data_IF_524137211019
#
_entry.id   IF_524137211019
#
_cell.length_a   1.000
_cell.length_b   1.000
_cell.length_c   1.000
_cell.angle_alpha   90.00
_cell.angle_beta   90.00
_cell.angle_gamma   90.00
#
_symmetry.space_group_name_H-M   'P 1'
#
loop_
_entity.id
_entity.type
_entity.pdbx_description
1 polymer ?
#
# COMPACT_ATOMS: atom_id res chain seq x y z
N UNK A 1 -16.86 14.03 29.29
CA UNK A 1 -16.98 12.55 28.95
C UNK A 1 -17.82 12.15 29.42
N UNK A 2 -19.36 11.83 29.42
CA UNK A 2 -20.31 11.25 30.29
C UNK A 2 -21.12 10.53 28.98
N UNK A 3 -20.73 10.92 27.86
CA UNK A 3 -21.39 10.26 26.55
C UNK A 3 -20.41 8.79 26.50
N UNK A 4 -19.63 8.23 26.99
CA UNK A 4 -18.66 7.07 26.89
C UNK A 4 -19.55 5.63 27.79
N UNK A 5 -20.63 6.12 28.40
CA UNK A 5 -21.32 5.04 29.10
C UNK A 5 -22.36 4.50 28.08
N UNK A 6 -22.77 5.52 27.14
CA UNK A 6 -24.34 4.86 26.04
C UNK A 6 -23.33 4.61 24.69
N UNK A 7 -23.02 3.62 24.82
CA UNK A 7 -22.38 2.82 23.27
C UNK A 7 -23.68 2.39 22.51
N UNK A 8 -24.47 2.36 22.91
CA UNK A 8 -25.63 1.74 21.86
C UNK A 8 -25.82 2.08 20.46
N UNK A 9 -25.94 2.99 20.23
CA UNK A 9 -25.87 3.85 18.93
C UNK A 9 -24.62 3.63 17.75
N UNK A 10 -23.47 3.35 18.71
CA UNK A 10 -22.04 2.72 17.78
C UNK A 10 -22.05 1.68 17.66
N UNK A 11 -22.45 0.47 18.66
CA UNK A 11 -22.51 -0.90 18.73
C UNK A 11 -23.53 -1.15 17.06
N UNK A 12 -24.39 -0.31 17.02
CA UNK A 12 -25.38 -0.68 15.77
C UNK A 12 -24.92 -0.39 14.56
N UNK A 13 -23.66 0.56 14.23
CA UNK A 13 -23.07 0.54 13.02
C UNK A 13 -21.87 -0.11 12.78
N UNK A 14 -21.39 -1.22 13.68
CA UNK A 14 -20.68 -1.86 13.88
C UNK A 14 -21.03 -3.64 13.01
N UNK A 15 -22.75 -3.64 13.04
CA UNK A 15 -23.21 -4.53 12.41
C UNK A 15 -23.83 -4.29 11.16
N UNK A 16 -23.40 -3.07 10.61
CA UNK A 16 -23.68 -2.53 9.22
C UNK A 16 -22.86 -3.58 8.09
N UNK A 17 -23.81 -4.75 7.14
CA UNK A 17 -23.19 -5.24 6.54
C UNK A 17 -22.45 -4.64 5.71
N UNK A 18 -22.69 -3.53 4.65
CA UNK A 18 -22.00 -2.80 3.74
C UNK A 18 -20.67 -2.25 4.31
N UNK A 19 -20.29 -2.34 6.31
CA UNK A 19 -18.50 -1.72 6.36
C UNK A 19 -18.17 -2.66 6.34
N UNK A 20 -17.01 -2.00 5.76
CA UNK A 20 -15.50 -3.00 5.53
C UNK A 20 -14.72 -2.68 6.47
N UNK A 21 -14.53 -1.86 7.17
CA UNK A 21 -13.36 -1.50 7.76
C UNK A 21 -13.52 -0.40 8.77
N UNK A 22 -13.33 0.08 9.60
CA UNK A 22 -12.82 1.22 10.65
C UNK A 22 -11.81 1.87 10.95
N UNK A 23 -12.16 2.89 10.89
CA UNK A 23 -10.93 3.92 11.30
C UNK A 23 -11.50 5.06 12.39
N UNK A 24 -10.61 4.44 13.31
CA UNK A 24 -10.08 5.06 14.95
C UNK A 24 -9.25 5.99 15.27
N UNK A 25 -9.94 7.03 15.00
CA UNK A 25 -9.30 7.95 15.43
C UNK A 25 -9.25 8.66 16.90
N UNK A 26 -7.97 9.04 17.52
CA UNK A 26 -8.35 9.10 18.83
C UNK A 26 -7.19 10.59 18.86
N UNK A 27 -7.10 11.31 19.76
CA UNK A 27 -6.38 12.59 20.11
C UNK A 27 -5.00 11.91 20.85
N UNK A 28 -3.69 11.99 20.72
CA UNK A 28 -2.74 11.58 22.11
C UNK A 28 -2.61 12.47 23.38
N UNK A 29 -2.67 11.09 24.19
CA UNK A 29 -2.60 11.18 25.32
C UNK A 29 -4.35 11.31 25.99
N UNK A 30 -5.54 10.73 25.30
CA UNK A 30 -6.77 10.55 25.93
C UNK A 30 -6.75 8.69 25.58
N UNK A 31 -6.44 8.54 27.13
CA UNK A 31 -6.58 7.25 27.79
C UNK A 31 -8.22 6.48 27.84
N UNK A 32 -9.08 7.11 27.63
CA UNK A 32 -10.64 6.86 27.38
C UNK A 32 -10.64 5.91 25.87
N UNK A 33 -10.15 7.12 24.91
CA UNK A 33 -10.00 6.43 23.35
C UNK A 33 -9.37 5.25 23.05
N UNK A 34 -8.22 4.97 24.39
CA UNK A 34 -7.54 4.28 23.89
C UNK A 34 -7.98 2.69 24.32
N UNK A 35 -8.56 2.84 25.83
CA UNK A 35 -9.55 2.04 26.34
C UNK A 35 -10.76 1.06 25.61
N UNK A 36 -11.42 2.39 24.96
CA UNK A 36 -12.74 1.99 24.11
C UNK A 36 -11.58 1.05 22.38
N UNK A 37 -10.82 2.04 21.81
CA UNK A 37 -9.92 1.05 20.91
C UNK A 37 -9.62 -0.38 21.25
N UNK A 38 -9.16 -1.00 22.40
CA UNK A 38 -8.72 -1.94 22.92
C UNK A 38 -10.63 -3.01 23.29
N UNK A 39 -11.21 -2.49 23.31
CA UNK A 39 -12.28 -2.74 23.75
C UNK A 39 -12.91 -3.36 21.76
N UNK A 40 -13.09 -2.83 21.12
CA UNK A 40 -13.52 -2.48 19.83
C UNK A 40 -12.36 -3.81 19.19
N UNK A 41 -11.84 -3.37 19.28
CA UNK A 41 -10.62 -4.60 18.79
C UNK A 41 -10.82 -6.50 19.13
N UNK A 42 -11.74 -6.14 20.47
CA UNK A 42 -11.84 -7.71 20.60
C UNK A 42 -13.04 -8.12 20.57
N UNK A 43 -13.91 -6.78 20.05
CA UNK A 43 -15.11 -7.85 19.38
C UNK A 43 -15.35 -7.20 18.52
N UNK A 44 -14.71 -6.92 17.32
CA UNK A 44 -15.04 -6.68 15.60
C UNK A 44 -13.97 -7.39 15.20
N UNK A 45 -14.49 -8.33 13.87
CA UNK A 45 -13.71 -9.00 12.67
C UNK A 45 -13.30 -7.90 11.93
N UNK A 46 -13.71 -7.07 12.06
CA UNK A 46 -13.64 -5.77 10.93
C UNK A 46 -12.22 -5.21 10.79
N UNK A 47 -11.60 -5.43 9.46
CA UNK A 47 -10.46 -4.41 9.86
C UNK A 47 -9.87 -3.06 10.58
N UNK A 48 -9.45 -3.06 11.22
CA UNK A 48 -9.27 -1.59 12.24
C UNK A 48 -8.13 -0.95 12.08
N UNK A 49 -8.13 0.36 11.89
CA UNK A 49 -7.04 1.40 11.49
C UNK A 49 -6.82 2.44 12.86
N UNK A 50 -6.31 2.47 13.84
CA UNK A 50 -6.25 3.47 14.51
C UNK A 50 -5.51 4.47 14.16
N UNK A 51 -5.65 5.41 14.47
CA UNK A 51 -5.14 7.19 14.29
C UNK A 51 -5.09 7.95 15.37
N UNK A 52 -3.71 8.17 15.61
CA UNK A 52 -3.49 8.93 16.88
C UNK A 52 -3.30 9.85 15.90
N UNK A 53 -3.40 11.40 16.46
CA UNK A 53 -3.56 12.56 16.01
C UNK A 53 -3.02 13.82 17.21
N UNK A 54 -2.39 14.66 17.11
CA UNK A 54 -2.05 15.54 18.15
C UNK A 54 -2.55 17.00 17.41
N UNK A 55 -2.62 18.31 17.96
CA UNK A 55 -3.01 19.68 17.31
C UNK A 55 -1.93 20.27 16.24
N UNK A 56 -0.91 19.45 15.65
CA UNK A 56 0.39 19.87 15.04
C UNK A 56 -0.25 19.22 13.38
N UNK A 57 0.27 20.10 12.40
CA UNK A 57 0.31 19.62 11.33
C UNK A 57 1.23 18.57 11.17
N UNK A 58 2.01 18.06 11.55
CA UNK A 58 3.55 17.87 11.84
C UNK A 58 3.81 16.05 10.57
N UNK A 59 2.47 15.51 10.75
CA UNK A 59 2.60 14.33 9.60
C UNK A 59 1.34 13.78 8.78
N UNK A 60 0.92 14.63 7.95
CA UNK A 60 -0.24 14.20 6.93
C UNK A 60 0.22 13.16 5.94
N UNK A 61 1.44 13.39 5.57
CA UNK A 61 1.98 12.75 4.74
C UNK A 61 2.19 11.06 5.10
N UNK A 62 2.58 10.46 6.82
CA UNK A 62 2.65 9.29 7.44
C UNK A 62 1.45 8.62 7.30
N UNK A 63 0.00 10.00 7.71
CA UNK A 63 -0.98 9.55 7.57
C UNK A 63 -2.04 9.34 6.69
N UNK A 64 -1.82 10.09 5.06
CA UNK A 64 -2.05 9.73 4.42
C UNK A 64 -1.57 8.31 3.88
N UNK A 65 -0.47 7.89 3.57
CA UNK A 65 0.15 6.82 3.34
C UNK A 65 -0.93 5.51 4.20
N UNK A 66 -0.61 5.57 5.58
CA UNK A 66 -1.56 4.84 6.55
C UNK A 66 -2.96 4.65 5.81
N UNK A 67 -3.72 5.80 5.46
CA UNK A 67 -5.17 5.65 5.14
C UNK A 67 -5.22 4.94 3.35
N UNK A 68 -4.33 5.23 2.89
CA UNK A 68 -3.71 4.62 1.76
C UNK A 68 -3.52 2.76 1.87
N UNK A 69 -2.81 2.71 2.75
CA UNK A 69 -3.07 1.06 2.69
C UNK A 69 -3.83 0.66 3.45
N UNK A 70 -4.60 1.31 4.34
CA UNK A 70 -5.81 0.66 4.92
C UNK A 70 -7.38 0.42 3.91
N UNK A 71 -7.07 1.64 3.20
CA UNK A 71 -8.12 1.69 2.14
C UNK A 71 -7.52 0.54 0.81
N UNK A 72 -6.18 -0.01 0.85
CA UNK A 72 -5.96 -1.21 0.08
C UNK A 72 -6.02 -2.34 0.49
N UNK A 73 -6.04 -2.32 1.73
CA UNK A 73 -6.41 -3.55 2.25
C UNK A 73 -8.17 -4.06 2.81
N UNK A 74 -8.93 -3.12 2.42
CA UNK A 74 -10.52 -3.26 2.59
C UNK A 74 -10.85 -3.46 0.95
N UNK A 75 -10.19 -2.67 0.35
CA UNK A 75 -10.73 -2.58 -1.16
C UNK A 75 -11.20 -4.41 -1.75
N UNK A 76 -12.07 -4.33 -2.41
CA UNK A 76 -12.33 -5.64 -2.99
C UNK A 76 -10.72 -6.32 -3.85
N UNK A 77 -10.30 -7.21 -3.87
CA UNK A 77 -9.50 -7.56 -5.02
C UNK A 77 -9.87 -7.39 -6.41
N UNK A 78 -9.99 -6.12 -6.88
CA UNK A 78 -10.85 -6.02 -8.10
C UNK A 78 -9.47 -6.04 -8.89
N UNK A 79 -9.38 -7.56 -9.10
CA UNK A 79 -8.98 -7.94 -10.52
C UNK A 79 -9.73 -7.43 -11.75
N UNK A 80 -9.82 -6.13 -11.86
CA UNK A 80 -9.66 -5.38 -12.67
C UNK A 80 -9.40 -6.25 -14.27
N UNK A 81 -10.06 -7.05 -14.73
CA UNK A 81 -9.41 -7.99 -15.90
C UNK A 81 -8.98 -6.75 -17.11
N UNK A 82 -7.67 -6.34 -16.97
CA UNK A 82 -6.79 -6.02 -17.64
C UNK A 82 -6.94 -7.24 -18.80
N UNK A 83 -7.06 -7.66 -19.83
CA UNK A 83 -7.45 -8.86 -20.46
C UNK A 83 -5.36 -9.12 -20.29
N UNK A 84 -5.75 -10.18 -19.83
CA UNK A 84 -3.74 -10.76 -19.89
C UNK A 84 -3.48 -10.98 -21.12
N UNK A 85 -2.61 -10.14 -21.39
CA UNK A 85 -2.06 -9.73 -22.73
C UNK A 85 -1.15 -11.23 -22.61
N UNK A 86 -1.09 -12.52 -23.12
CA UNK A 86 -0.62 -13.61 -22.97
C UNK A 86 0.63 -13.08 -23.75
N UNK A 87 1.29 -12.65 -22.48
CA UNK A 87 2.96 -12.21 -22.52
C UNK A 87 3.69 -13.40 -22.18
N UNK A 88 5.55 -13.51 -21.26
CA UNK A 88 5.74 -14.69 -21.65
C UNK A 88 5.77 -15.26 -19.64
N UNK A 89 4.91 -14.06 -19.04
CA UNK A 89 4.52 -14.93 -17.86
C UNK A 89 5.88 -13.73 -16.99
N UNK A 90 6.00 -12.94 -17.48
CA UNK A 90 6.78 -12.39 -16.03
C UNK A 90 6.15 -11.06 -15.80
N UNK A 91 6.42 -10.96 -14.17
CA UNK A 91 6.28 -9.56 -13.73
C UNK A 91 7.20 -8.95 -12.95
N UNK A 92 7.22 -7.37 -13.07
CA UNK A 92 8.26 -6.60 -12.24
C UNK A 92 7.53 -5.82 -11.54
N UNK A 93 8.24 -5.64 -10.23
CA UNK A 93 8.13 -4.89 -9.17
C UNK A 93 9.09 -3.26 -9.07
N UNK A 94 8.70 -2.44 -9.32
CA UNK A 94 9.54 -1.38 -9.00
C UNK A 94 9.53 -0.43 -7.26
N UNK A 95 10.26 -0.29 -6.62
CA UNK A 95 10.26 0.10 -5.51
C UNK A 95 11.02 1.72 -5.45
N UNK A 96 10.31 2.64 -5.91
CA UNK A 96 11.36 3.53 -5.85
C UNK A 96 11.46 4.76 -4.45
N UNK A 97 12.31 4.43 -3.50
CA UNK A 97 12.47 5.43 -3.08
C UNK A 97 13.41 6.50 -3.00
N UNK A 98 13.63 7.66 -2.10
CA UNK A 98 14.24 8.54 -2.35
C UNK A 98 15.74 8.53 -2.32
N UNK A 99 16.47 7.75 -1.92
CA UNK A 99 17.79 7.37 -2.21
C UNK A 99 18.38 5.99 -3.02
N UNK A 100 17.39 5.05 -3.03
CA UNK A 100 17.89 4.14 -4.00
C UNK A 100 16.36 4.39 -4.96
N UNK A 101 16.26 3.28 -6.12
CA UNK A 101 15.46 2.53 -6.62
C UNK A 101 15.40 0.81 -6.63
N UNK A 102 14.62 0.37 -6.95
CA UNK A 102 14.93 -0.76 -6.47
C UNK A 102 13.88 -1.81 -7.27
N UNK A 103 14.41 -2.80 -8.30
CA UNK A 103 13.28 -3.43 -9.56
C UNK A 103 13.73 -4.78 -9.16
N UNK A 104 12.89 -5.47 -9.63
CA UNK A 104 12.54 -7.21 -9.32
C UNK A 104 12.10 -7.70 -10.73
N UNK A 105 12.49 -8.43 -11.13
CA UNK A 105 11.52 -9.44 -11.97
C UNK A 105 11.61 -10.52 -11.79
N UNK A 106 9.85 -10.99 -11.41
CA UNK A 106 9.75 -12.55 -11.06
C UNK A 106 9.30 -13.59 -12.47
N UNK A 107 9.68 -14.51 -12.50
CA UNK A 107 8.48 -15.71 -13.42
C UNK A 107 7.30 -15.75 -13.13
N UNK A 108 6.98 -17.01 -13.64
CA UNK A 108 5.29 -17.38 -13.68
C UNK A 108 5.07 -17.80 -12.38
N UNK A 109 6.05 -18.55 -11.91
CA UNK A 109 6.63 -19.61 -10.83
C UNK A 109 6.94 -18.31 -9.43
N UNK A 110 6.99 -17.31 -9.88
CA UNK A 110 7.57 -16.56 -8.83
C UNK A 110 8.77 -16.35 -7.96
N UNK A 111 9.58 -17.08 -8.93
CA UNK A 111 10.91 -17.07 -8.60
C UNK A 111 11.24 -15.72 -9.49
N UNK A 112 12.25 -15.37 -8.65
CA UNK A 112 13.13 -14.36 -9.02
C UNK A 112 14.20 -14.12 -10.21
N UNK A 113 14.06 -13.94 -10.63
CA UNK A 113 15.16 -13.81 -12.37
C UNK A 113 16.53 -12.46 -12.49
N UNK A 114 15.83 -11.71 -11.70
CA UNK A 114 16.83 -10.72 -11.57
C UNK A 114 16.08 -9.98 -10.70
N UNK A 115 17.40 -9.25 -10.11
CA UNK A 115 17.01 -7.79 -9.22
C UNK A 115 18.07 -6.59 -9.18
N UNK A 116 17.51 -5.25 -9.34
CA UNK A 116 18.62 -4.11 -9.64
C UNK A 116 18.55 -3.76 -8.39
N UNK A 117 19.78 -2.81 -7.99
CA UNK A 117 19.33 -1.41 -7.02
C UNK A 117 20.14 0.16 -7.47
N UNK A 118 19.34 1.00 -7.75
CA UNK A 118 20.36 1.86 -8.57
C UNK A 118 19.74 3.07 -7.59
N UNK A 119 21.03 4.30 -7.48
CA UNK A 119 20.30 5.47 -6.86
C UNK A 119 19.48 5.94 -7.39
N UNK A 120 18.57 6.24 -6.81
CA UNK A 120 17.16 7.29 -7.69
C UNK A 120 17.93 8.12 -8.70
N UNK A 121 18.99 9.32 -8.29
CA UNK A 121 19.17 10.34 -9.01
C UNK A 121 18.20 11.61 -8.77
N UNK A 122 18.23 11.79 -10.02
CA UNK A 122 17.65 13.14 -10.16
C UNK A 122 15.80 13.34 -10.11
N UNK A 123 15.31 12.25 -9.90
CA UNK A 123 13.49 12.29 -9.89
C UNK A 123 13.66 10.48 -10.45
N UNK A 124 12.41 10.41 -9.60
CA UNK A 124 11.78 8.80 -9.06
C UNK A 124 11.55 8.41 -10.76
N UNK A 125 11.11 9.06 -11.52
CA UNK A 125 10.52 8.28 -12.74
C UNK A 125 11.66 8.31 -13.43
N UNK A 126 12.78 9.00 -13.90
CA UNK A 126 13.68 8.94 -14.86
C UNK A 126 14.86 7.39 -13.88
N UNK A 127 14.97 7.77 -12.42
CA UNK A 127 15.11 6.13 -11.47
C UNK A 127 14.68 5.27 -11.99
N UNK A 128 13.66 5.22 -11.91
CA UNK A 128 12.82 3.84 -12.16
C UNK A 128 12.79 3.38 -13.68
N UNK A 129 13.01 4.37 -14.64
CA UNK A 129 12.97 3.81 -16.30
C UNK A 129 14.03 3.12 -16.69
N UNK A 130 15.24 3.73 -15.92
CA UNK A 130 16.12 3.09 -15.98
C UNK A 130 17.19 2.53 -15.16
N UNK A 131 16.56 1.94 -13.90
CA UNK A 131 16.30 0.65 -13.23
C UNK A 131 15.54 -0.68 -13.94
N UNK A 132 14.51 -0.38 -14.36
CA UNK A 132 13.50 -1.19 -14.95
C UNK A 132 14.33 -1.98 -16.48
N UNK A 133 15.10 -0.98 -17.10
CA UNK A 133 15.71 -0.92 -18.44
C UNK A 133 16.87 -1.39 -17.93
N UNK A 134 17.46 -1.51 -17.13
CA UNK A 134 18.71 -2.36 -16.67
C UNK A 134 18.22 -3.81 -16.23
N UNK A 135 17.39 -4.03 -15.11
CA UNK A 135 16.96 -5.15 -14.87
C UNK A 135 16.53 -6.14 -16.43
N UNK A 136 15.83 -5.40 -16.93
CA UNK A 136 15.08 -6.19 -18.30
C UNK A 136 16.30 -6.64 -19.02
N UNK A 137 17.45 -5.85 -19.86
CA UNK A 137 19.06 -5.66 -19.99
C UNK A 137 19.49 -6.95 -19.07
N UNK A 138 19.71 -6.93 -18.01
CA UNK A 138 19.95 -8.49 -17.48
C UNK A 138 19.55 -9.55 -17.11
N UNK A 139 18.48 -9.95 -17.94
CA UNK A 139 17.56 -10.81 -17.70
C UNK A 139 17.03 -11.35 -19.13
N UNK A 140 17.76 -10.49 -20.35
CA UNK A 140 17.67 -10.58 -21.85
C UNK A 140 16.36 -10.49 -22.23
N UNK A 141 15.71 -9.70 -21.43
CA UNK A 141 14.02 -9.65 -21.42
C UNK A 141 13.51 -7.82 -21.96
N UNK A 142 12.56 -8.35 -22.97
CA UNK A 142 12.16 -6.62 -23.27
C UNK A 142 10.87 -6.30 -22.47
N UNK A 143 10.47 -4.65 -23.15
CA UNK A 143 9.26 -4.69 -21.93
C UNK A 143 8.25 -5.43 -22.29
N UNK A 144 8.01 -5.77 -23.77
CA UNK A 144 6.91 -6.44 -23.92
C UNK A 144 6.67 -8.35 -22.97
N UNK A 145 7.61 -8.12 -22.74
CA UNK A 145 7.61 -9.53 -21.81
C UNK A 145 7.27 -9.43 -20.39
N UNK A 146 7.07 -8.22 -19.85
CA UNK A 146 6.28 -7.65 -18.67
C UNK A 146 4.67 -8.03 -18.95
N UNK A 147 4.33 -8.93 -17.74
CA UNK A 147 2.58 -8.75 -18.07
C UNK A 147 2.03 -8.17 -17.24
N UNK A 148 3.02 -8.00 -16.22
CA UNK A 148 2.49 -6.75 -14.82
C UNK A 148 3.66 -5.65 -14.49
N UNK A 149 3.34 -4.65 -14.01
CA UNK A 149 4.45 -4.08 -13.35
C UNK A 149 3.53 -3.09 -12.09
N UNK A 150 4.43 -3.22 -10.98
CA UNK A 150 3.57 -3.16 -9.76
C UNK A 150 4.83 -1.83 -9.74
N UNK A 151 4.10 -0.98 -9.17
CA UNK A 151 5.07 0.28 -8.32
C UNK A 151 5.18 0.48 -6.95
N UNK A 152 6.02 1.13 -6.06
CA UNK A 152 5.64 0.92 -4.80
C UNK A 152 6.90 2.52 -4.11
N UNK A 153 6.88 2.34 -3.09
CA UNK A 153 7.71 3.51 -2.93
C UNK A 153 7.44 5.54 -2.50
N UNK A 154 8.01 5.74 -2.23
CA UNK A 154 7.54 7.43 -1.83
C UNK A 154 7.56 7.71 -3.69
N UNK A 155 8.22 7.98 -4.51
CA UNK A 155 8.25 7.98 -5.88
C UNK A 155 7.08 7.50 -6.96
N UNK A 156 6.19 6.44 -6.34
CA UNK A 156 5.33 5.20 -6.96
C UNK A 156 4.69 6.42 -7.94
N UNK A 157 4.03 7.58 -7.72
CA UNK A 157 2.88 8.00 -7.78
C UNK A 157 3.31 9.37 -9.00
N UNK A 158 4.56 9.12 -9.39
CA UNK A 158 5.78 9.59 -10.70
C UNK A 158 5.67 8.72 -11.79
N UNK A 159 5.73 7.64 -11.43
CA UNK A 159 5.93 6.44 -12.42
C UNK A 159 4.79 5.85 -13.56
N UNK A 160 4.36 6.66 -14.53
CA UNK A 160 3.15 6.67 -15.02
C UNK A 160 3.54 4.72 -15.85
N UNK A 161 4.23 5.00 -16.08
CA UNK A 161 4.63 2.83 -16.85
C UNK A 161 4.11 2.03 -15.90
N UNK A 162 3.65 2.11 -14.67
CA UNK A 162 3.13 1.28 -14.02
C UNK A 162 1.70 1.18 -13.71
N UNK A 163 1.29 -0.83 -13.70
CA UNK A 163 -0.05 -1.02 -13.98
C UNK A 163 -0.52 -0.55 -13.21
N UNK A 164 0.05 -0.67 -11.75
CA UNK A 164 -0.34 -0.62 -10.02
C UNK A 164 0.56 -0.08 -9.50
N UNK A 165 0.12 1.07 -8.73
CA UNK A 165 0.77 1.36 -7.63
C UNK A 165 0.22 0.97 -6.38
N UNK A 166 0.83 0.64 -5.43
CA UNK A 166 0.56 0.13 -4.18
C UNK A 166 1.28 0.85 -3.00
N UNK A 167 0.80 1.24 -1.69
CA UNK A 167 1.64 1.16 -0.78
C UNK A 167 2.55 0.13 -0.36
N UNK A 168 3.65 0.77 0.43
CA UNK A 168 5.44 0.31 1.04
C UNK A 168 4.02 -0.63 2.17
N UNK A 169 3.35 -0.24 2.75
CA UNK A 169 2.97 -0.99 4.01
C UNK A 169 2.18 -2.32 3.79
N UNK A 170 1.41 -1.84 2.43
CA UNK A 170 0.71 -3.09 1.57
C UNK A 170 1.76 -4.15 1.00
N UNK A 171 2.89 -3.55 0.81
CA UNK A 171 3.82 -4.53 -0.10
C UNK A 171 4.64 -5.50 1.45
N UNK A 172 4.98 -4.37 2.16
CA UNK A 172 5.24 -5.48 3.54
C UNK A 172 4.58 -6.22 4.88
N UNK A 173 2.92 -5.94 4.20
CA UNK A 173 2.37 -6.96 5.13
C UNK A 173 1.62 -8.24 4.41
N UNK A 174 2.18 -8.41 2.87
CA UNK A 174 2.13 -9.96 2.11
C UNK A 174 3.76 -10.49 2.11
#
# INVERSE_FOLDING_TARGET
CMRMVDNTGRKQLYHDENLRGIIYHTVKFCDFYSFEYAELKQHTALPLLKIESDYTVQSSGQLLTRLEAFAESIAPEQMEGKECKMGKGFAAGIDSGSTSTDVVILDKDKHMVTGIILPTGAGAAIGAERALEQALDSAGLTREDIDALVTTGYGRTAIESGDKSITEITCHAR
#
